data_IF_719590771245
#
_entry.id   IF_719590771245
#
_cell.length_a   1.000
_cell.length_b   1.000
_cell.length_c   1.000
_cell.angle_alpha   90.00
_cell.angle_beta   90.00
_cell.angle_gamma   90.00
#
_symmetry.space_group_name_H-M   'P 1'
#
loop_
_entity.id
_entity.type
_entity.pdbx_description
1 polymer ?
#
# COMPACT_ATOMS: atom_id res chain seq x y z
N UNK A 1 -1.99 12.01 -0.57
CA UNK A 1 -2.87 10.87 -0.08
C UNK A 1 -2.11 10.36 1.41
N UNK A 2 -2.88 9.67 1.97
CA UNK A 2 -2.24 8.95 3.46
C UNK A 2 -2.65 7.56 3.36
N UNK A 3 -1.31 7.08 2.99
CA UNK A 3 -1.75 5.47 3.09
C UNK A 3 -1.59 4.87 4.61
N UNK A 4 -2.33 3.69 4.84
CA UNK A 4 -2.18 2.79 5.53
C UNK A 4 -1.45 1.50 5.09
N UNK A 5 -0.18 0.98 5.56
CA UNK A 5 -0.03 -0.35 4.46
C UNK A 5 -0.55 -1.64 5.03
N UNK A 6 -1.39 -2.71 5.00
CA UNK A 6 -1.62 -3.91 5.46
C UNK A 6 -1.13 -5.15 4.95
N UNK A 7 0.44 -5.08 5.51
CA UNK A 7 1.39 -5.95 4.56
C UNK A 7 0.66 -7.72 4.83
N UNK A 8 0.82 -8.35 4.13
CA UNK A 8 0.80 -9.65 3.96
C UNK A 8 1.73 -10.98 3.44
N UNK A 9 2.23 -11.70 3.27
CA UNK A 9 3.71 -12.44 2.66
C UNK A 9 2.55 -13.33 1.65
N UNK A 10 3.11 -13.08 0.29
CA UNK A 10 2.81 -13.32 -0.95
C UNK A 10 2.71 -14.77 -0.84
N UNK A 11 2.69 -15.68 -2.08
CA UNK A 11 2.85 -16.76 -2.26
C UNK A 11 3.84 -17.13 -3.02
N UNK A 12 4.73 -17.85 -2.96
CA UNK A 12 5.90 -18.61 -3.95
C UNK A 12 5.93 -17.78 -5.54
N UNK A 13 6.72 -16.73 -5.65
CA UNK A 13 6.70 -16.59 -6.80
C UNK A 13 5.65 -14.93 -7.24
N UNK A 14 4.87 -14.99 -6.24
CA UNK A 14 3.52 -14.08 -6.14
C UNK A 14 4.94 -12.87 -6.35
N UNK A 15 4.64 -12.18 -7.30
CA UNK A 15 5.13 -10.27 -7.33
C UNK A 15 4.70 -9.63 -6.03
N UNK A 16 5.90 -8.67 -5.60
CA UNK A 16 5.41 -7.64 -4.63
C UNK A 16 4.50 -6.60 -5.24
N UNK A 17 3.63 -6.11 -4.34
CA UNK A 17 3.01 -4.95 -4.41
C UNK A 17 3.63 -3.74 -5.35
N UNK A 18 2.83 -3.14 -6.07
CA UNK A 18 3.49 -1.56 -6.46
C UNK A 18 2.97 -0.70 -6.18
N UNK A 19 3.14 0.67 -5.52
CA UNK A 19 2.20 1.52 -5.58
C UNK A 19 2.85 2.82 -6.13
N UNK A 20 1.08 3.41 -6.66
CA UNK A 20 1.86 5.06 -7.16
C UNK A 20 0.83 5.87 -6.91
N UNK A 21 0.84 7.12 -6.51
CA UNK A 21 -0.20 8.51 -6.45
C UNK A 21 -0.26 9.67 -7.24
N UNK A 22 -1.20 9.74 -8.10
CA UNK A 22 -1.12 10.79 -8.92
C UNK A 22 -2.23 11.50 -8.28
N UNK A 23 -2.05 12.49 -7.44
CA UNK A 23 -3.26 13.40 -6.87
C UNK A 23 -4.13 12.10 -6.12
N UNK A 24 -5.50 11.87 -6.93
CA UNK A 24 -6.90 11.27 -6.22
C UNK A 24 -6.54 10.03 -6.83
N UNK A 25 -5.62 9.93 -7.68
CA UNK A 25 -5.14 8.63 -8.51
C UNK A 25 -4.43 7.38 -8.06
N UNK A 26 -4.44 6.80 -7.21
CA UNK A 26 -3.72 5.54 -6.72
C UNK A 26 -3.87 4.43 -7.47
N UNK A 27 -2.65 4.00 -8.30
CA UNK A 27 -2.28 3.00 -9.37
C UNK A 27 -1.58 1.82 -8.06
N UNK A 28 -2.38 0.48 -8.35
CA UNK A 28 -1.89 -0.77 -7.14
C UNK A 28 -1.69 -1.77 -8.60
N UNK A 29 -0.15 -2.39 -8.49
CA UNK A 29 -0.31 -3.45 -9.76
C UNK A 29 -0.55 -3.07 -11.07
N UNK A 30 -0.31 -1.66 -11.19
CA UNK A 30 -0.57 -1.30 -12.28
C UNK A 30 -1.94 -1.04 -12.62
N UNK A 31 -3.15 -1.36 -11.56
CA UNK A 31 -4.51 -0.76 -12.02
C UNK A 31 -4.68 0.97 -11.15
N UNK A 32 -5.35 1.45 -11.74
CA UNK A 32 -5.65 2.43 -11.79
C UNK A 32 -7.11 2.76 -10.94
N UNK A 33 -6.92 3.16 -9.40
CA UNK A 33 -8.00 3.15 -8.79
C UNK A 33 -8.56 4.66 -8.61
N UNK A 34 -9.57 5.67 -8.85
CA UNK A 34 -9.86 7.26 -9.24
C UNK A 34 -10.89 7.34 -8.02
N UNK A 35 -9.87 7.92 -6.76
CA UNK A 35 -10.75 8.24 -5.57
C UNK A 35 -11.31 9.54 -5.48
N UNK A 36 -10.77 9.95 -6.41
CA UNK A 36 -11.73 11.81 -6.57
C UNK A 36 -13.80 11.63 -6.47
N UNK A 37 -14.25 10.93 -7.03
CA UNK A 37 -15.91 10.40 -6.54
C UNK A 37 -16.09 10.37 -4.57
N UNK A 38 -14.77 10.54 -3.87
CA UNK A 38 -14.87 10.45 -2.22
C UNK A 38 -15.08 11.68 -2.17
N UNK A 39 -15.93 12.66 -1.66
CA UNK A 39 -16.09 14.10 -1.13
C UNK A 39 -15.41 14.26 0.06
N UNK A 40 -15.47 15.90 0.27
CA UNK A 40 -14.61 15.99 1.47
C UNK A 40 -15.46 15.78 2.73
N UNK A 41 -15.50 14.79 4.16
CA UNK A 41 -16.29 14.43 4.81
C UNK A 41 -16.97 13.16 4.49
N UNK A 42 -16.39 12.64 3.46
CA UNK A 42 -17.33 11.46 3.30
C UNK A 42 -16.16 10.29 3.10
N UNK A 43 -16.86 9.76 3.18
CA UNK A 43 -16.49 7.60 2.68
C UNK A 43 -17.21 6.93 1.32
N UNK A 44 -15.96 6.56 0.86
CA UNK A 44 -16.17 5.48 -0.19
C UNK A 44 -16.06 4.31 0.31
N UNK A 45 -16.64 3.39 -0.36
CA UNK A 45 -16.22 1.70 -0.22
C UNK A 45 -15.97 0.96 -1.06
N UNK A 46 -14.89 0.62 -1.44
CA UNK A 46 -14.56 -0.79 -2.92
C UNK A 46 -15.24 -1.77 -1.47
N UNK A 47 -15.85 -2.52 -2.62
CA UNK A 47 -16.78 -4.04 -2.37
C UNK A 47 -15.26 -4.93 -2.62
N UNK A 48 -14.23 -4.90 -2.97
CA UNK A 48 -13.09 -5.88 -3.04
C UNK A 48 -11.49 -5.53 -2.78
N UNK A 49 -10.76 -6.26 -2.51
CA UNK A 49 -9.75 -5.95 -2.52
C UNK A 49 -9.24 -4.90 -3.81
N UNK A 50 -7.96 -4.13 -3.39
CA UNK A 50 -6.97 -4.59 -2.53
C UNK A 50 -7.40 -3.33 -1.20
N UNK A 51 -8.48 -2.30 -1.53
CA UNK A 51 -8.72 -1.88 0.01
C UNK A 51 -9.38 -2.06 0.95
N UNK A 52 -9.26 -1.99 1.72
CA UNK A 52 -8.94 -2.74 3.81
C UNK A 52 -10.16 -1.44 4.12
N UNK A 53 -11.81 -1.15 4.20
CA UNK A 53 -12.63 -0.68 5.07
C UNK A 53 -12.54 0.47 3.96
N UNK A 54 -13.23 1.41 4.27
CA UNK A 54 -13.73 2.96 3.80
C UNK A 54 -12.60 3.53 3.01
N UNK A 55 -13.09 4.47 2.35
CA UNK A 55 -11.74 5.05 1.58
C UNK A 55 -12.28 6.63 2.09
N UNK A 56 -11.90 7.63 2.96
CA UNK A 56 -12.58 8.81 3.74
C UNK A 56 -11.45 10.05 3.34
N UNK A 57 -12.42 11.40 3.36
CA UNK A 57 -11.29 12.40 2.68
C UNK A 57 -11.93 13.64 3.76
N UNK A 58 -10.73 14.03 4.14
CA UNK A 58 -10.25 14.64 5.14
C UNK A 58 -9.52 15.46 5.18
N UNK A 59 -9.83 17.39 5.27
CA UNK A 59 -8.95 18.34 5.19
C UNK A 59 -8.42 18.13 3.79
N UNK A 60 -9.25 17.75 2.58
CA UNK A 60 -8.48 17.90 1.65
C UNK A 60 -7.68 16.28 1.12
N UNK A 61 -7.46 15.76 2.10
CA UNK A 61 -6.77 14.26 2.11
C UNK A 61 -7.46 13.40 1.71
N UNK A 62 -7.36 12.24 0.99
CA UNK A 62 -7.66 11.22 0.93
C UNK A 62 -7.05 9.76 1.74
N UNK A 63 -7.55 9.36 2.70
CA UNK A 63 -7.69 8.17 3.97
C UNK A 63 -7.61 6.77 3.25
N UNK A 64 -6.58 6.15 3.08
CA UNK A 64 -7.36 4.72 2.93
C UNK A 64 -6.35 3.36 3.13
N UNK A 65 -6.45 2.56 3.40
CA UNK A 65 -5.76 1.22 3.71
C UNK A 65 -5.87 0.01 3.04
N UNK A 66 -4.74 -0.18 2.75
CA UNK A 66 -4.10 -0.63 1.19
C UNK A 66 -3.80 -1.92 2.19
N UNK A 67 -4.02 -3.29 1.36
CA UNK A 67 -3.38 -4.89 1.01
C UNK A 67 -2.21 -4.86 0.51
N UNK A 68 -0.86 -4.90 1.26
CA UNK A 68 0.21 -5.48 0.11
C UNK A 68 0.96 -6.11 0.38
N UNK A 69 1.08 -6.75 -1.30
CA UNK A 69 2.19 -8.43 -0.56
C UNK A 69 3.62 -8.26 -0.69
N UNK A 70 4.18 -8.35 0.07
CA UNK A 70 5.56 -8.84 0.24
C UNK A 70 5.86 -10.03 -0.30
N UNK A 71 7.25 -9.78 -1.39
CA UNK A 71 8.05 -11.42 -1.94
C UNK A 71 9.01 -11.68 -1.30
N UNK A 72 9.70 -12.78 -1.58
CA UNK A 72 10.62 -13.87 -0.87
C UNK A 72 11.74 -12.84 -0.04
N UNK A 73 11.95 -11.65 -0.99
CA UNK A 73 12.68 -10.77 -0.10
C UNK A 73 12.82 -10.32 1.21
N UNK A 74 11.15 -10.12 1.21
CA UNK A 74 10.80 -9.53 2.63
C UNK A 74 11.35 -10.61 4.33
N UNK A 75 12.22 -10.16 4.94
CA UNK A 75 12.01 -10.67 6.15
C UNK A 75 10.22 -11.51 6.80
N UNK A 76 10.78 -12.27 7.88
CA UNK A 76 9.60 -12.90 8.14
C UNK A 76 9.18 -12.31 9.08
N UNK A 77 9.24 -11.78 10.28
CA UNK A 77 9.06 -10.27 11.01
C UNK A 77 9.16 -9.36 10.62
N UNK A 78 8.01 -8.46 10.39
CA UNK A 78 7.75 -7.51 9.83
C UNK A 78 7.49 -6.74 11.37
N UNK A 79 7.31 -5.04 11.10
CA UNK A 79 7.13 -4.29 12.62
C UNK A 79 5.84 -4.63 12.46
N UNK A 80 5.22 -4.39 14.01
CA UNK A 80 3.78 -4.94 14.17
C UNK A 80 3.02 -3.76 13.97
N UNK A 81 3.87 -2.36 13.96
CA UNK A 81 3.08 -0.82 13.72
C UNK A 81 2.51 -0.79 12.78
N UNK A 82 1.24 -0.27 12.49
CA UNK A 82 0.63 0.34 11.33
C UNK A 82 1.40 0.97 10.34
N UNK A 83 2.17 0.54 8.88
CA UNK A 83 3.19 1.52 8.09
C UNK A 83 1.98 2.43 6.82
N UNK A 84 2.63 3.22 7.97
CA UNK A 84 1.80 4.89 7.83
C UNK A 84 2.76 5.48 6.53
N UNK A 85 2.38 6.15 5.46
CA UNK A 85 2.82 6.82 4.23
C UNK A 85 2.04 7.90 4.03
N UNK A 86 2.34 9.08 5.03
CA UNK A 86 1.96 10.32 4.63
C UNK A 86 2.15 11.27 3.41
N UNK A 87 1.32 11.63 3.09
CA UNK A 87 1.64 12.37 2.02
C UNK A 87 2.00 11.83 0.62
N UNK A 88 1.54 10.14 0.74
CA UNK A 88 2.36 9.80 -0.53
C UNK A 88 2.30 10.95 -2.03
N UNK A 89 3.30 10.49 -2.90
CA UNK A 89 2.97 10.85 -4.29
C UNK A 89 4.01 10.25 -5.35
N UNK A 90 3.96 10.44 -6.33
CA UNK A 90 4.73 9.52 -7.13
C UNK A 90 4.70 8.11 -6.78
N UNK A 91 5.85 7.02 -6.83
CA UNK A 91 6.37 5.95 -6.38
C UNK A 91 6.34 5.55 -4.58
N UNK A 92 5.41 5.02 -4.47
CA UNK A 92 5.37 4.45 -2.67
C UNK A 92 6.56 3.07 -2.39
N UNK A 93 6.82 4.04 -1.86
CA UNK A 93 8.22 2.85 -1.08
C UNK A 93 7.64 1.95 0.02
N UNK A 94 7.59 0.94 -0.43
CA UNK A 94 6.69 0.01 0.88
C UNK A 94 7.63 -0.41 1.75
N UNK A 95 8.06 -0.01 3.11
CA UNK A 95 8.73 0.04 4.16
C UNK A 95 8.79 -1.66 4.99
N UNK A 96 9.14 -2.57 3.85
CA UNK A 96 9.70 -3.76 4.46
C UNK A 96 10.67 -4.26 4.87
N UNK A 97 10.86 -4.65 5.97
CA UNK A 97 12.36 -5.10 6.33
C UNK A 97 12.62 -6.98 5.50
N UNK A 98 13.66 -6.16 4.81
CA UNK A 98 14.49 -7.20 3.74
C UNK A 98 15.34 -8.38 4.32
N UNK A 99 15.30 -9.56 4.11
CA UNK A 99 16.45 -10.60 4.10
C UNK A 99 17.86 -9.66 3.86
N UNK A 100 18.83 -10.07 4.61
CA UNK A 100 20.03 -9.88 4.02
C UNK A 100 20.37 -10.44 2.61
N UNK A 101 20.71 -9.28 2.17
CA UNK A 101 20.99 -10.57 0.61
C UNK A 101 22.54 -11.31 0.85
N UNK A 102 22.14 -13.06 0.52
CA UNK A 102 22.61 -13.74 1.28
C UNK A 102 23.72 -13.80 0.69
N UNK A 103 25.28 -13.87 2.03
CA UNK A 103 26.22 -13.76 2.12
C UNK A 103 26.84 -14.87 1.12
N UNK A 104 26.81 -14.74 0.04
CA UNK A 104 27.73 -15.88 -0.76
C UNK A 104 29.08 -16.07 -0.19
N UNK A 105 28.90 -17.42 0.42
CA UNK A 105 30.57 -18.08 0.81
C UNK A 105 31.27 -18.13 -0.49
N UNK A 106 32.00 -17.48 -0.29
CA UNK A 106 33.22 -17.34 -1.25
C UNK A 106 33.89 -18.84 -0.99
#
# INVERSE_FOLDING_TARGET
MHLTLSPTMGLPHQPETTLHVAGDILTIDGTEYDLSPVPEGGEGRADDSPFLGPITRENGVLRCTVRVVLGQTAADDQPPHPWVIAKALGVVEIPAIRKPLGGGAA
#
